data_IF_411577937478
#
_entry.id   IF_411577937478
#
_cell.length_a   1.000
_cell.length_b   1.000
_cell.length_c   1.000
_cell.angle_alpha   90.00
_cell.angle_beta   90.00
_cell.angle_gamma   90.00
#
_symmetry.space_group_name_H-M   'P 1'
#
loop_
_entity.id
_entity.type
_entity.pdbx_description
1 polymer ?
#
# COMPACT_ATOMS: atom_id res chain seq x y z
N UNK A 1 1.01 -3.47 12.45
CA UNK A 1 1.85 -3.15 13.27
C UNK A 1 3.25 -3.41 13.39
N UNK A 2 3.89 -4.36 12.44
CA UNK A 2 5.40 -4.97 11.94
C UNK A 2 5.70 -3.72 11.11
N UNK A 3 5.38 -2.90 10.46
CA UNK A 3 5.67 -1.34 9.85
C UNK A 3 5.92 -0.24 10.77
N UNK A 4 4.92 0.02 12.04
CA UNK A 4 5.00 0.85 12.79
C UNK A 4 6.05 0.89 13.18
N UNK A 5 6.46 -0.53 13.83
CA UNK A 5 7.76 -0.70 14.92
C UNK A 5 8.73 -0.87 14.34
N UNK A 6 8.74 -1.01 12.79
CA UNK A 6 10.53 -1.21 12.36
C UNK A 6 10.84 -0.26 11.65
N UNK A 7 9.93 0.72 10.99
CA UNK A 7 9.95 1.75 10.33
C UNK A 7 9.50 3.09 10.88
N UNK A 8 8.47 3.25 11.00
CA UNK A 8 7.77 4.57 11.72
C UNK A 8 8.76 5.05 12.86
N UNK A 9 8.70 4.15 13.57
CA UNK A 9 9.33 4.33 15.35
C UNK A 9 10.59 4.96 15.09
N UNK A 10 11.80 4.13 14.07
CA UNK A 10 13.06 4.52 14.45
C UNK A 10 12.78 5.80 13.35
N UNK A 11 12.61 6.10 12.59
CA UNK A 11 12.12 7.29 11.61
C UNK A 11 12.03 8.61 12.39
N UNK A 12 10.75 8.34 13.13
CA UNK A 12 10.28 9.20 14.48
C UNK A 12 11.29 9.34 15.28
N UNK A 13 12.20 8.62 15.89
CA UNK A 13 13.25 9.00 17.00
C UNK A 13 14.61 9.50 16.21
N UNK A 14 14.52 8.99 15.16
CA UNK A 14 16.00 9.83 14.54
C UNK A 14 15.69 11.05 13.89
N UNK A 15 14.55 11.39 13.76
CA UNK A 15 13.88 12.74 13.49
C UNK A 15 13.94 12.83 11.52
N UNK A 16 13.88 11.74 10.97
CA UNK A 16 13.92 11.28 9.91
C UNK A 16 11.85 11.26 9.47
N UNK A 17 11.47 10.93 10.13
CA UNK A 17 9.69 11.35 9.87
C UNK A 17 9.52 12.43 11.25
N UNK A 18 9.31 13.17 10.70
CA UNK A 18 8.79 14.47 11.27
C UNK A 18 6.81 14.44 11.59
N UNK A 19 6.36 14.06 10.89
CA UNK A 19 4.76 13.41 11.52
C UNK A 19 4.28 12.12 11.02
N UNK A 20 3.68 11.45 11.57
CA UNK A 20 2.78 10.19 11.48
C UNK A 20 1.23 10.64 11.78
N UNK A 21 0.51 10.20 11.00
CA UNK A 21 -0.89 9.88 10.65
C UNK A 21 -1.29 8.75 10.61
N UNK A 22 -2.43 7.72 11.66
CA UNK A 22 -2.52 6.50 11.29
C UNK A 22 -4.48 6.19 10.41
N UNK A 23 -4.27 5.75 9.98
CA UNK A 23 -6.21 5.87 9.28
C UNK A 23 -6.25 6.93 8.42
N UNK A 24 -5.50 7.74 7.92
CA UNK A 24 -6.33 8.97 7.38
C UNK A 24 -7.23 8.43 6.03
N UNK A 25 -8.18 9.25 6.57
CA UNK A 25 -9.20 8.96 5.42
C UNK A 25 -9.11 9.63 3.68
N UNK A 26 -9.15 9.31 3.01
CA UNK A 26 -9.35 9.67 1.73
C UNK A 26 -10.23 9.59 0.53
N UNK A 27 -11.68 10.39 -0.02
CA UNK A 27 -12.66 10.06 0.05
C UNK A 27 -12.25 9.93 -1.72
N UNK A 28 -12.92 8.69 -2.38
CA UNK A 28 -12.46 8.09 -4.10
C UNK A 28 -13.92 8.25 -4.20
N UNK A 29 -15.24 8.50 -3.79
CA UNK A 29 -16.28 9.38 -4.20
C UNK A 29 -16.96 10.03 -3.83
N UNK A 30 -17.62 11.19 -3.41
CA UNK A 30 -18.60 11.37 -2.98
C UNK A 30 -19.87 11.08 -2.34
N UNK A 31 -20.15 11.03 -1.34
CA UNK A 31 -21.44 10.94 -0.98
C UNK A 31 -22.33 11.49 -2.23
N UNK A 32 -23.64 10.96 -2.44
CA UNK A 32 -24.61 11.26 -3.62
C UNK A 32 -25.85 10.37 -3.28
N UNK A 33 -27.30 10.98 -4.15
CA UNK A 33 -28.51 11.07 -3.93
C UNK A 33 -28.36 10.76 -4.73
N UNK A 34 -29.54 8.97 -5.27
CA UNK A 34 -29.82 9.06 -6.72
C UNK A 34 -31.35 7.81 -5.95
N UNK A 35 -32.31 8.21 -6.59
CA UNK A 35 -34.31 8.28 -6.57
C UNK A 35 -34.21 8.19 -4.71
N UNK A 36 -34.00 9.90 -4.38
CA UNK A 36 -34.23 9.53 -2.64
C UNK A 36 -33.48 8.86 -1.73
N UNK A 37 -32.44 8.15 -2.51
CA UNK A 37 -31.78 7.40 -1.36
C UNK A 37 -30.29 7.53 -1.42
N UNK A 38 -29.84 7.76 0.05
CA UNK A 38 -28.44 8.20 0.02
C UNK A 38 -27.40 6.87 -0.17
N UNK A 39 -26.65 7.55 -1.38
CA UNK A 39 -25.05 6.45 -1.52
C UNK A 39 -24.64 7.04 -0.56
N UNK A 40 -23.32 6.00 -0.05
CA UNK A 40 -22.82 6.29 1.15
C UNK A 40 -21.25 6.68 0.36
N UNK A 41 -20.21 7.46 0.69
CA UNK A 41 -18.98 7.72 0.36
C UNK A 41 -18.42 6.77 -0.41
N UNK A 42 -17.62 6.30 -1.19
CA UNK A 42 -16.12 5.38 -1.07
C UNK A 42 -14.94 5.72 -0.73
N UNK A 43 -14.70 5.61 0.80
CA UNK A 43 -13.39 6.08 1.10
C UNK A 43 -11.95 5.24 0.93
N UNK A 44 -11.21 5.37 0.93
CA UNK A 44 -9.71 4.86 1.36
C UNK A 44 -9.37 5.30 2.52
N UNK A 45 -8.92 4.31 3.52
CA UNK A 45 -8.36 4.24 4.34
C UNK A 45 -6.96 4.15 4.82
N UNK A 46 -5.91 4.93 4.44
CA UNK A 46 -4.37 4.37 4.29
C UNK A 46 -4.16 4.52 6.03
N UNK A 47 -3.15 3.12 5.92
CA UNK A 47 -2.55 2.68 7.41
C UNK A 47 -1.97 3.82 8.15
N UNK A 48 -1.11 4.46 7.24
CA UNK A 48 -0.28 5.31 7.63
C UNK A 48 0.07 6.86 6.45
N UNK A 49 -0.12 7.91 6.84
CA UNK A 49 0.62 9.13 6.29
C UNK A 49 1.47 9.91 6.94
N UNK A 50 2.80 9.56 5.93
CA UNK A 50 4.02 10.43 6.85
C UNK A 50 4.55 11.57 6.27
N UNK A 51 4.90 12.67 7.51
CA UNK A 51 6.01 13.65 6.79
C UNK A 51 7.18 13.54 7.03
N UNK A 52 8.17 13.73 6.18
CA UNK A 52 9.87 13.62 6.06
C UNK A 52 10.45 14.56 6.57
N UNK A 53 11.43 14.68 6.99
CA UNK A 53 12.50 15.65 7.28
C UNK A 53 12.57 16.81 5.68
N UNK A 54 12.58 16.38 4.91
CA UNK A 54 13.11 17.06 3.39
C UNK A 54 11.62 18.01 3.38
N UNK A 55 10.45 17.67 3.81
CA UNK A 55 9.19 18.24 3.85
C UNK A 55 8.34 17.07 2.75
N UNK A 56 8.96 15.88 2.16
CA UNK A 56 8.04 15.24 1.02
C UNK A 56 7.15 14.25 2.13
N UNK A 57 5.87 13.99 1.48
CA UNK A 57 4.90 13.02 2.36
C UNK A 57 4.88 11.83 1.14
N UNK A 58 4.29 10.80 2.80
CA UNK A 58 4.08 9.48 1.80
C UNK A 58 2.73 8.69 2.33
N UNK A 59 2.26 8.02 1.44
CA UNK A 59 1.10 7.49 1.91
C UNK A 59 1.44 5.77 1.58
N UNK A 60 1.30 5.23 2.68
CA UNK A 60 1.76 3.91 2.89
C UNK A 60 0.60 3.43 3.45
N UNK A 61 0.27 2.15 2.71
CA UNK A 61 -0.54 1.11 3.23
C UNK A 61 -0.16 -0.53 3.11
N UNK A 62 -0.13 -1.29 3.77
CA UNK A 62 0.70 -2.55 4.35
C UNK A 62 -0.10 -3.57 3.69
N UNK A 63 -0.09 -4.36 2.45
CA UNK A 63 -0.81 -5.12 1.81
C UNK A 63 -0.20 -6.11 2.12
N UNK A 64 -1.16 -7.80 2.41
CA UNK A 64 -0.11 -9.57 2.25
C UNK A 64 -0.51 -9.48 0.91
N UNK A 65 -2.21 -9.68 0.72
CA UNK A 65 -2.64 -10.41 -0.72
C UNK A 65 -3.99 -9.61 -0.66
N UNK A 66 -3.87 -8.67 -1.60
CA UNK A 66 -4.90 -7.45 -2.25
C UNK A 66 -5.69 -8.05 -2.77
N UNK A 67 -7.35 -7.67 -2.86
CA UNK A 67 -8.63 -8.38 -3.06
C UNK A 67 -8.61 -7.43 -4.30
N UNK A 68 -9.64 -7.78 -5.13
CA UNK A 68 -10.60 -7.25 -6.14
C UNK A 68 -10.54 -5.77 -5.84
N UNK A 69 -11.40 -5.58 -4.80
CA UNK A 69 -11.88 -4.23 -4.01
C UNK A 69 -10.85 -2.97 -3.39
N UNK A 70 -9.54 -3.45 -3.14
CA UNK A 70 -8.15 -2.84 -3.14
C UNK A 70 -7.69 -2.67 -4.35
N UNK A 71 -7.56 -3.13 -4.99
CA UNK A 71 -7.22 -2.88 -6.20
C UNK A 71 -7.99 -1.75 -7.19
N UNK A 72 -9.34 -2.01 -7.02
CA UNK A 72 -10.23 -0.84 -7.68
C UNK A 72 -9.61 0.43 -7.04
N UNK A 73 -10.14 0.71 -5.59
CA UNK A 73 -9.97 1.47 -4.79
C UNK A 73 -8.53 2.22 -5.15
N UNK A 74 -7.66 1.37 -5.44
CA UNK A 74 -6.15 2.06 -5.63
C UNK A 74 -6.14 2.52 -6.85
N UNK A 75 -6.75 1.98 -8.02
CA UNK A 75 -6.80 2.56 -9.33
C UNK A 75 -7.73 3.62 -9.09
N UNK A 76 -8.72 4.35 -8.52
CA UNK A 76 -9.41 5.44 -7.76
C UNK A 76 -8.60 5.80 -7.35
N UNK A 77 -7.68 5.92 -6.29
CA UNK A 77 -6.81 6.79 -5.93
C UNK A 77 -5.87 7.79 -6.30
N UNK A 78 -5.07 6.63 -7.32
CA UNK A 78 -4.17 7.06 -7.81
C UNK A 78 -4.65 8.00 -9.39
N UNK A 79 -6.12 8.08 -9.46
CA UNK A 79 -6.97 8.88 -10.53
C UNK A 79 -7.13 10.04 -9.87
N UNK A 80 -7.78 9.84 -9.01
CA UNK A 80 -8.23 10.86 -7.64
C UNK A 80 -7.29 12.10 -7.05
N UNK A 81 -5.87 11.54 -6.89
CA UNK A 81 -4.92 11.91 -6.29
C UNK A 81 -3.46 11.93 -6.87
N UNK A 82 -3.43 12.32 -7.96
CA UNK A 82 -2.78 12.10 -9.00
C UNK A 82 -0.85 12.62 -8.56
N UNK A 83 -1.12 13.38 -7.81
CA UNK A 83 0.20 14.32 -6.68
C UNK A 83 0.39 13.79 -5.83
N UNK A 84 -0.17 12.57 -5.43
CA UNK A 84 -0.12 12.38 -3.87
C UNK A 84 1.14 10.65 -4.18
N UNK A 85 2.45 10.83 -3.36
CA UNK A 85 3.12 10.00 -2.97
C UNK A 85 2.90 8.69 -2.14
N UNK A 86 1.82 7.60 -3.16
CA UNK A 86 0.45 6.23 -2.71
C UNK A 86 1.77 4.98 -2.92
N UNK A 87 1.81 4.49 -2.12
CA UNK A 87 2.70 2.97 -2.17
C UNK A 87 1.93 1.64 -1.31
N UNK A 88 1.91 0.49 -1.74
CA UNK A 88 1.98 -0.45 -1.08
C UNK A 88 3.01 -0.92 -1.04
N UNK A 89 3.40 -1.79 0.36
CA UNK A 89 4.30 -2.12 0.79
C UNK A 89 3.96 -3.52 1.40
N UNK A 90 4.68 -4.52 1.30
CA UNK A 90 4.62 -6.28 2.22
C UNK A 90 5.80 -6.31 2.52
N UNK A 91 5.15 -6.90 3.58
CA UNK A 91 6.47 -7.76 4.53
C UNK A 91 7.10 -8.95 3.38
N UNK A 92 8.38 -9.32 3.41
CA UNK A 92 8.83 -10.34 2.85
C UNK A 92 10.34 -10.58 4.01
N UNK A 93 10.58 -12.07 4.56
CA UNK A 93 11.84 -12.18 5.08
C UNK A 93 12.80 -12.65 3.90
N UNK A 94 12.22 -13.35 3.01
CA UNK A 94 12.95 -13.96 1.94
C UNK A 94 13.41 -12.73 1.38
N UNK A 95 13.10 -11.61 0.84
CA UNK A 95 13.67 -10.46 0.38
C UNK A 95 13.86 -8.99 1.22
N UNK A 96 14.21 -9.32 2.46
CA UNK A 96 15.18 -8.26 3.37
C UNK A 96 14.15 -7.42 4.15
N UNK A 97 12.86 -7.90 4.08
CA UNK A 97 12.06 -6.75 4.95
C UNK A 97 10.23 -6.43 4.29
N UNK A 98 10.50 -5.42 4.70
CA UNK A 98 9.57 -4.41 3.80
C UNK A 98 10.09 -4.28 2.24
N UNK A 99 9.27 -4.29 1.38
CA UNK A 99 9.40 -3.89 0.07
C UNK A 99 7.90 -3.76 -0.66
N UNK A 100 8.85 -2.47 -2.15
CA UNK A 100 7.03 -2.47 -2.84
C UNK A 100 6.40 -4.00 -3.06
N UNK A 101 4.89 -4.30 -3.06
CA UNK A 101 3.85 -4.83 -3.07
C UNK A 101 3.80 -5.24 -4.57
N UNK A 102 4.05 -4.51 -5.67
CA UNK A 102 3.73 -5.37 -7.17
C UNK A 102 5.40 -5.61 -7.59
N UNK A 103 6.41 -5.00 -6.73
CA UNK A 103 7.91 -5.78 -7.16
C UNK A 103 8.03 -7.30 -6.62
N UNK A 104 7.41 -7.45 -5.43
CA UNK A 104 7.14 -9.09 -4.49
C UNK A 104 6.14 -9.60 -5.53
N UNK A 105 5.18 -9.34 -5.44
CA UNK A 105 4.21 -10.10 -6.90
C UNK A 105 4.78 -10.14 -7.69
N UNK A 106 5.83 -9.85 -8.34
CA UNK A 106 6.49 -10.65 -9.33
C UNK A 106 7.52 -11.34 -9.12
N UNK A 107 8.40 -10.95 -8.23
CA UNK A 107 8.99 -11.61 -7.65
C UNK A 107 8.41 -12.89 -7.51
N UNK A 108 7.45 -13.64 -7.06
CA UNK A 108 6.74 -14.37 -6.38
C UNK A 108 6.52 -14.99 -7.91
N UNK A 109 6.21 -14.60 -8.65
CA UNK A 109 5.61 -15.26 -10.22
C UNK A 109 6.49 -15.97 -10.70
N UNK A 110 7.75 -14.95 -10.64
CA UNK A 110 9.16 -15.70 -11.12
C UNK A 110 9.48 -16.94 -10.52
N UNK A 111 9.51 -17.04 -9.25
CA UNK A 111 9.65 -18.14 -8.42
C UNK A 111 9.13 -19.11 -8.83
N UNK A 112 7.85 -19.10 -9.01
CA UNK A 112 6.57 -19.92 -9.35
C UNK A 112 6.59 -20.64 -10.99
N UNK A 113 7.29 -19.29 -11.73
CA UNK A 113 7.99 -20.11 -13.34
C UNK A 113 8.97 -20.62 -13.08
N UNK A 114 10.14 -20.93 -12.59
CA UNK A 114 11.23 -21.26 -12.57
C UNK A 114 11.14 -22.51 -12.12
N UNK A 115 10.11 -22.78 -11.24
CA UNK A 115 9.83 -23.74 -10.44
C UNK A 115 9.25 -24.97 -10.87
N UNK A 116 8.76 -24.52 -11.95
CA UNK A 116 7.74 -25.30 -12.43
C UNK A 116 8.42 -25.66 -14.37
N UNK A 117 9.28 -24.75 -14.51
CA UNK A 117 10.70 -25.24 -15.44
C UNK A 117 11.45 -26.50 -14.77
N UNK A 118 11.55 -26.49 -13.71
CA UNK A 118 12.83 -27.04 -13.25
C UNK A 118 12.34 -28.66 -13.79
N UNK A 119 10.82 -28.41 -13.09
CA UNK A 119 9.97 -29.76 -12.68
C UNK A 119 9.64 -30.84 -13.95
N UNK A 120 9.46 -29.91 -15.45
CA UNK A 120 8.97 -29.99 -16.49
C UNK A 120 10.69 -30.68 -17.49
N UNK A 121 11.97 -30.34 -16.90
CA UNK A 121 13.40 -30.91 -17.29
C UNK A 121 13.34 -31.95 -16.17
N UNK A 122 12.79 -32.19 -15.19
CA UNK A 122 13.29 -33.60 -14.45
C UNK A 122 12.69 -34.65 -14.66
N UNK A 123 11.80 -34.68 -15.94
CA UNK A 123 10.22 -35.91 -15.60
C UNK A 123 10.48 -35.82 -17.77
#
# INVERSE_FOLDING_TARGET
MRYYIQIVLPGLASGEITECELQKDYILQEKFIRNGKTVQPIKYVADFYLRFKDGSEQIIDVKGLADSTAKLKRKLFWKLYPNLDYVWVSYSAKDGGFVDYDHLQSLRRDRKRQSKNNQKETT
#
